data_IF_213132309696
#
_entry.id   IF_213132309696
#
_cell.length_a   1.000
_cell.length_b   1.000
_cell.length_c   1.000
_cell.angle_alpha   90.00
_cell.angle_beta   90.00
_cell.angle_gamma   90.00
#
_symmetry.space_group_name_H-M   'P 1'
#
loop_
_entity.id
_entity.type
_entity.pdbx_description
1 polymer ?
#
# COMPACT_ATOMS: atom_id res chain seq x y z
N UNK A 1 29.55 19.77 -19.39
CA UNK A 1 28.14 19.47 -19.55
C UNK A 1 27.83 19.58 -18.10
N UNK A 2 26.98 20.76 -17.82
CA UNK A 2 26.29 21.17 -16.36
C UNK A 2 24.88 20.17 -16.33
N UNK A 3 25.76 19.24 -14.78
CA UNK A 3 24.76 17.98 -14.52
C UNK A 3 23.35 18.87 -13.71
N UNK A 4 22.61 19.84 -14.05
CA UNK A 4 21.74 20.11 -12.84
C UNK A 4 20.74 19.58 -12.09
N UNK A 5 21.28 18.71 -10.86
CA UNK A 5 20.46 18.14 -10.10
C UNK A 5 19.77 18.86 -9.71
N UNK A 6 17.75 18.11 -10.45
CA UNK A 6 16.57 19.01 -10.20
C UNK A 6 16.05 17.87 -8.76
N UNK A 7 16.80 19.03 -7.25
CA UNK A 7 16.05 18.10 -5.94
C UNK A 7 14.30 18.53 -6.50
N UNK A 8 13.73 17.45 -6.38
CA UNK A 8 12.87 17.54 -6.69
C UNK A 8 11.99 18.55 -5.14
N UNK A 9 10.66 19.35 -5.58
CA UNK A 9 10.47 20.54 -4.82
C UNK A 9 9.01 20.19 -4.47
N UNK A 10 9.30 19.63 -2.82
CA UNK A 10 8.20 19.58 -2.44
C UNK A 10 6.77 20.51 -2.54
N UNK A 11 5.84 19.99 -3.00
CA UNK A 11 4.54 21.11 -3.40
C UNK A 11 3.78 21.60 -1.87
N UNK A 12 3.58 22.81 -1.89
CA UNK A 12 3.31 23.33 -0.82
C UNK A 12 1.70 22.70 -0.80
N UNK A 13 1.20 21.91 -0.32
CA UNK A 13 0.18 20.99 0.59
C UNK A 13 0.27 20.84 1.91
N UNK A 14 -1.64 20.71 2.44
CA UNK A 14 -1.49 20.44 3.78
C UNK A 14 -1.65 19.02 3.98
N UNK A 15 -0.44 18.34 4.47
CA UNK A 15 -0.35 17.08 5.48
C UNK A 15 -1.32 16.30 5.81
N UNK A 16 -2.48 15.80 4.93
CA UNK A 16 -3.44 14.66 5.24
C UNK A 16 -2.56 13.61 5.28
N UNK A 17 -2.44 12.97 7.32
CA UNK A 17 -2.00 11.45 7.24
C UNK A 17 -3.17 10.51 6.76
N UNK A 18 -2.03 9.73 5.95
CA UNK A 18 -2.95 8.55 4.68
C UNK A 18 -3.92 8.44 5.80
N UNK A 19 -4.85 8.03 4.79
CA UNK A 19 -6.29 8.09 5.13
C UNK A 19 -6.98 7.14 5.62
N UNK A 20 -6.05 5.74 5.51
CA UNK A 20 -6.48 4.72 6.50
C UNK A 20 -4.95 4.25 6.88
N UNK A 21 -4.67 3.63 7.98
CA UNK A 21 -3.35 2.42 8.20
C UNK A 21 -3.75 1.55 7.76
N UNK A 22 -2.69 0.86 6.47
CA UNK A 22 -2.93 -0.26 5.68
C UNK A 22 -1.65 -1.15 6.63
N UNK A 23 -1.80 -2.56 6.03
CA UNK A 23 -0.88 -3.55 6.25
C UNK A 23 -1.25 -4.43 5.12
N UNK A 24 -0.04 -5.00 4.70
CA UNK A 24 -0.09 -6.27 3.66
C UNK A 24 0.30 -8.13 4.62
N UNK A 25 -0.66 -8.64 3.63
CA UNK A 25 -0.47 -10.02 4.40
C UNK A 25 -0.31 -10.54 3.14
N UNK A 26 0.55 -11.63 3.28
CA UNK A 26 1.09 -12.96 2.52
C UNK A 26 0.03 -13.98 2.29
N UNK A 27 -0.92 -14.74 1.53
CA UNK A 27 -1.33 -15.65 1.65
C UNK A 27 -0.51 -17.08 1.35
N UNK A 28 -1.14 -18.16 1.15
CA UNK A 28 0.08 -19.82 1.08
C UNK A 28 0.30 -19.80 -0.74
N UNK A 29 -0.39 -18.95 -1.09
CA UNK A 29 -0.31 -19.60 -2.54
C UNK A 29 0.61 -18.12 -2.81
N UNK A 30 1.34 -17.48 -2.31
CA UNK A 30 2.16 -16.33 -2.33
C UNK A 30 1.50 -14.86 -2.62
N UNK A 31 0.48 -15.04 -2.70
CA UNK A 31 -0.35 -13.57 -3.44
C UNK A 31 -0.36 -12.68 -2.34
N UNK A 32 -0.42 -11.16 -2.02
CA UNK A 32 -0.29 -10.41 -1.38
C UNK A 32 -1.76 -9.47 -1.20
N UNK A 33 -2.16 -9.37 -0.41
CA UNK A 33 -3.41 -9.05 0.02
C UNK A 33 -3.40 -7.53 0.89
N UNK A 34 -3.74 -6.63 0.28
CA UNK A 34 -3.79 -4.93 0.80
C UNK A 34 -4.83 -4.79 1.92
N UNK A 35 -4.91 -4.45 3.11
CA UNK A 35 -5.71 -4.60 4.38
C UNK A 35 -5.47 -3.50 4.81
N UNK A 36 -6.79 -3.10 5.54
CA UNK A 36 -7.04 -2.23 6.74
C UNK A 36 -5.80 -3.08 8.27
N UNK A 37 -5.18 -1.53 8.54
CA UNK A 37 -4.85 -2.43 10.14
C UNK A 37 -6.00 -2.73 10.98
N UNK A 38 -5.74 -3.78 11.78
CA UNK A 38 -6.64 -4.65 12.30
C UNK A 38 -7.96 -5.72 11.75
N UNK A 39 -7.45 -5.86 10.22
CA UNK A 39 -7.97 -6.87 9.83
C UNK A 39 -7.44 -8.15 10.69
N UNK A 40 -8.11 -9.46 10.92
CA UNK A 40 -8.15 -10.62 11.15
C UNK A 40 -7.12 -11.55 10.32
N UNK A 41 -6.08 -12.28 10.26
CA UNK A 41 -5.84 -13.03 9.09
C UNK A 41 -6.13 -14.37 9.35
N UNK A 42 -6.70 -14.93 10.49
CA UNK A 42 -7.57 -16.05 10.23
C UNK A 42 -8.61 -16.05 9.69
N UNK A 43 -9.03 -15.15 9.26
CA UNK A 43 -10.50 -14.70 9.37
C UNK A 43 -10.22 -15.03 7.30
N UNK A 44 -10.86 -15.06 6.27
CA UNK A 44 -11.40 -14.56 5.22
C UNK A 44 -11.13 -12.85 4.81
N UNK A 45 -9.92 -12.54 4.03
CA UNK A 45 -9.38 -11.56 3.95
C UNK A 45 -10.35 -10.93 2.81
N UNK A 46 -10.47 -11.55 2.33
CA UNK A 46 -11.72 -11.41 0.51
C UNK A 46 -13.04 -10.76 1.60
N UNK A 47 -13.47 -11.28 2.67
CA UNK A 47 -15.17 -10.66 3.26
C UNK A 47 -14.73 -9.78 4.19
N UNK A 48 -13.57 -9.33 4.47
CA UNK A 48 -12.98 -8.31 5.37
C UNK A 48 -12.57 -7.05 4.27
N UNK A 49 -12.94 -7.11 2.73
CA UNK A 49 -12.54 -5.95 2.19
C UNK A 49 -11.15 -5.92 1.60
N UNK A 50 -10.28 -6.40 2.21
CA UNK A 50 -8.93 -6.51 1.63
C UNK A 50 -9.40 -6.83 0.02
N UNK A 51 -7.72 -5.90 -0.58
CA UNK A 51 -7.50 -5.89 -2.30
C UNK A 51 -6.58 -7.11 -2.41
N UNK A 52 -6.79 -7.86 -3.05
CA UNK A 52 -6.32 -8.96 -3.53
C UNK A 52 -5.25 -8.38 -4.44
N UNK A 53 -3.94 -8.98 -4.88
CA UNK A 53 -2.95 -8.51 -5.44
C UNK A 53 -3.37 -8.81 -7.38
N UNK A 54 -3.66 -10.01 -7.51
CA UNK A 54 -4.49 -10.48 -8.48
C UNK A 54 -5.55 -9.77 -9.12
N UNK A 55 -6.43 -9.04 -8.14
CA UNK A 55 -7.58 -8.41 -9.00
C UNK A 55 -7.02 -6.52 -8.92
N UNK A 56 -6.15 -6.08 -8.08
CA UNK A 56 -5.79 -5.06 -8.44
C UNK A 56 -4.07 -5.14 -8.06
N UNK A 57 -3.02 -4.59 -8.90
CA UNK A 57 -1.90 -4.45 -8.56
C UNK A 57 -1.62 -3.28 -7.54
N UNK A 58 -0.91 -3.48 -6.57
CA UNK A 58 -0.31 -2.85 -5.69
C UNK A 58 1.17 -3.28 -5.33
N UNK A 59 2.37 -2.36 -5.32
CA UNK A 59 3.38 -2.32 -4.89
C UNK A 59 3.44 -1.81 -3.74
N UNK A 60 4.57 -2.53 -2.71
CA UNK A 60 5.39 -1.50 -1.52
C UNK A 60 6.02 -0.47 -2.57
N UNK A 61 6.14 0.23 -2.26
CA UNK A 61 7.25 1.17 -2.39
C UNK A 61 8.68 0.80 -1.59
N UNK A 62 9.36 -0.59 -1.47
CA UNK A 62 10.13 -1.00 -0.89
C UNK A 62 11.91 -0.82 -1.47
#
# INVERSE_FOLDING_TARGET
MNTKSKNPALGNGIYHPGARPMVVYSDDEGCMWLCDKGTDPERGLHEQGCWRCRDLAFTRND
#
